data_IF_489307326948
#
_entry.id   IF_489307326948
#
_cell.length_a   1.000
_cell.length_b   1.000
_cell.length_c   1.000
_cell.angle_alpha   90.00
_cell.angle_beta   90.00
_cell.angle_gamma   90.00
#
_symmetry.space_group_name_H-M   'P 1'
#
loop_
_entity.id
_entity.type
_entity.pdbx_description
1 polymer ?
2 polymer ?
3 non-polymer ?
4 non-polymer ?
5 non-polymer ?
6 water ?
#
loop_
_entity_poly.entity_id
_entity_poly.type
_entity_poly.pdbx_seq_one_letter_code
_entity_poly.pdbx_strand_id
2 'polydeoxyribonucleotide/polyribonucleotide hybrid' '(DA)(DA)(DT)(DG)(DA)A(DG)(DA)(DT)(N)(N)(DT)' ?
#
# COMPACT_ATOMS: atom_id res chain seq x y z
N UNK A 1 1.31 -10.81 -3.44
CA UNK A 1 1.52 -9.71 -4.37
C UNK A 1 1.48 -8.37 -3.66
N UNK A 2 2.24 -7.41 -4.18
CA UNK A 2 2.23 -6.09 -3.59
C UNK A 2 1.00 -5.30 -4.05
N UNK A 3 0.73 -4.21 -3.35
CA UNK A 3 -0.35 -3.32 -3.74
C UNK A 3 -0.07 -1.96 -3.15
N UNK A 4 -0.90 -0.98 -3.53
CA UNK A 4 -0.84 0.39 -3.03
C UNK A 4 -1.99 0.60 -2.05
N UNK A 5 -1.68 0.98 -0.83
CA UNK A 5 -2.70 1.39 0.14
C UNK A 5 -3.01 2.86 -0.15
N UNK A 6 -4.08 3.12 -0.90
CA UNK A 6 -4.34 4.49 -1.36
C UNK A 6 -5.06 5.37 -0.34
N UNK A 7 -5.71 4.77 0.66
CA UNK A 7 -6.44 5.52 1.70
C UNK A 7 -6.71 4.55 2.83
N UNK A 8 -7.18 5.08 3.95
CA UNK A 8 -7.53 4.25 5.09
C UNK A 8 -8.88 3.60 4.86
N UNK A 9 -9.12 2.50 5.57
CA UNK A 9 -10.38 1.77 5.42
C UNK A 9 -11.40 2.09 6.49
N UNK A 10 -10.98 2.50 7.69
CA UNK A 10 -11.89 2.71 8.80
C UNK A 10 -12.56 4.08 8.66
N UNK A 11 -13.56 4.15 7.78
CA UNK A 11 -14.25 5.40 7.46
C UNK A 11 -15.76 5.23 7.64
N UNK A 12 -16.44 6.24 8.18
CA UNK A 12 -17.93 6.25 8.13
C UNK A 12 -18.41 6.34 6.69
N UNK A 13 -19.65 5.93 6.39
CA UNK A 13 -20.05 5.85 4.97
C UNK A 13 -19.93 7.17 4.22
N UNK A 14 -20.17 8.30 4.90
CA UNK A 14 -20.06 9.60 4.26
C UNK A 14 -18.64 9.88 3.76
N UNK A 15 -17.64 9.63 4.61
CA UNK A 15 -16.26 9.80 4.17
C UNK A 15 -15.91 8.79 3.07
N UNK A 16 -16.46 7.57 3.15
CA UNK A 16 -16.17 6.55 2.14
C UNK A 16 -16.64 6.98 0.76
N UNK A 17 -17.83 7.59 0.69
CA UNK A 17 -18.34 8.11 -0.57
C UNK A 17 -17.40 9.20 -1.11
N UNK A 18 -16.93 10.09 -0.23
CA UNK A 18 -16.00 11.14 -0.67
C UNK A 18 -14.71 10.53 -1.21
N UNK A 19 -14.26 9.42 -0.63
CA UNK A 19 -13.05 8.77 -1.11
C UNK A 19 -13.25 8.22 -2.52
N UNK A 20 -14.44 7.66 -2.80
CA UNK A 20 -14.68 7.15 -4.15
C UNK A 20 -14.62 8.27 -5.17
N UNK A 21 -15.08 9.46 -4.81
CA UNK A 21 -15.08 10.57 -5.76
C UNK A 21 -13.67 11.05 -6.08
N UNK A 22 -12.74 10.97 -5.11
CA UNK A 22 -11.36 11.33 -5.43
C UNK A 22 -10.67 10.24 -6.26
N UNK A 23 -11.00 8.99 -5.99
CA UNK A 23 -10.31 7.89 -6.67
C UNK A 23 -10.75 7.76 -8.11
N UNK A 24 -12.00 8.10 -8.42
CA UNK A 24 -12.49 7.93 -9.79
C UNK A 24 -11.60 8.64 -10.79
N UNK A 25 -10.93 9.72 -10.38
CA UNK A 25 -10.02 10.46 -11.25
C UNK A 25 -8.79 9.66 -11.66
N UNK A 26 -8.46 8.57 -10.96
CA UNK A 26 -7.25 7.82 -11.26
C UNK A 26 -7.50 6.64 -12.20
N UNK A 27 -8.76 6.29 -12.44
CA UNK A 27 -9.05 5.15 -13.31
C UNK A 27 -8.55 5.44 -14.72
N UNK A 28 -7.98 4.41 -15.37
CA UNK A 28 -7.56 4.50 -16.75
C UNK A 28 -8.29 3.41 -17.53
N UNK A 29 -9.17 3.82 -18.44
CA UNK A 29 -9.97 2.89 -19.25
C UNK A 29 -9.23 2.53 -20.55
N UNK A 30 -8.16 1.83 -20.39
CA UNK A 30 -7.36 1.52 -21.59
C UNK A 30 -7.72 0.15 -22.15
N UNK A 31 -7.56 -0.05 -23.46
CA UNK A 31 -7.80 -1.38 -24.04
C UNK A 31 -6.88 -2.42 -23.42
N UNK A 32 -7.37 -3.66 -23.36
CA UNK A 32 -6.53 -4.81 -23.02
C UNK A 32 -6.55 -5.74 -24.22
N UNK A 33 -5.60 -5.57 -25.12
CA UNK A 33 -5.52 -6.37 -26.32
C UNK A 33 -4.65 -7.60 -26.08
N UNK A 34 -4.83 -8.61 -26.93
CA UNK A 34 -4.12 -9.85 -26.79
C UNK A 34 -4.70 -10.72 -25.68
N UNK A 35 -4.15 -11.93 -25.58
CA UNK A 35 -4.76 -12.84 -24.61
C UNK A 35 -3.94 -12.90 -23.34
N UNK A 36 -4.60 -12.97 -22.19
CA UNK A 36 -3.86 -13.13 -20.93
C UNK A 36 -3.33 -14.55 -20.78
N UNK A 37 -2.29 -14.66 -19.95
CA UNK A 37 -1.74 -15.97 -19.62
C UNK A 37 -2.28 -16.50 -18.30
N UNK A 38 -2.47 -15.60 -17.33
CA UNK A 38 -3.00 -15.95 -16.02
C UNK A 38 -4.20 -15.05 -15.72
N UNK A 39 -5.26 -15.65 -15.22
CA UNK A 39 -6.49 -14.93 -14.89
C UNK A 39 -6.92 -15.30 -13.49
N UNK A 40 -7.14 -14.29 -12.64
CA UNK A 40 -7.62 -14.47 -11.27
C UNK A 40 -9.12 -14.21 -11.16
N UNK A 41 -9.77 -15.00 -10.34
CA UNK A 41 -11.16 -14.75 -9.95
C UNK A 41 -11.23 -14.57 -8.45
N UNK A 42 -12.10 -13.68 -8.00
CA UNK A 42 -12.19 -13.32 -6.59
C UNK A 42 -13.62 -13.53 -6.10
N UNK A 43 -13.77 -14.20 -4.97
CA UNK A 43 -15.09 -14.34 -4.38
C UNK A 43 -15.00 -14.20 -2.87
N UNK A 44 -16.11 -13.77 -2.27
CA UNK A 44 -16.20 -13.66 -0.83
C UNK A 44 -17.39 -14.44 -0.31
N UNK A 45 -17.28 -14.86 0.95
CA UNK A 45 -18.37 -15.49 1.67
C UNK A 45 -18.44 -14.91 3.07
N UNK A 46 -19.56 -15.18 3.74
CA UNK A 46 -19.75 -14.80 5.14
C UNK A 46 -20.32 -16.01 5.89
N UNK A 47 -19.50 -17.03 6.12
CA UNK A 47 -19.99 -18.23 6.82
C UNK A 47 -20.53 -17.91 8.20
N UNK A 48 -21.77 -18.33 8.44
CA UNK A 48 -22.49 -17.93 9.64
C UNK A 48 -22.56 -16.43 9.74
N UNK A 49 -21.89 -15.87 10.74
CA UNK A 49 -21.75 -14.43 10.84
C UNK A 49 -20.46 -14.13 11.61
N UNK A 50 -19.97 -12.91 11.42
CA UNK A 50 -18.76 -12.41 12.09
C UNK A 50 -17.51 -13.20 11.72
N UNK A 51 -17.50 -13.81 10.53
CA UNK A 51 -16.28 -14.38 9.98
C UNK A 51 -16.40 -14.36 8.46
N UNK A 52 -15.75 -13.40 7.82
CA UNK A 52 -15.69 -13.38 6.38
C UNK A 52 -14.62 -14.31 5.83
N UNK A 53 -14.75 -14.61 4.55
CA UNK A 53 -13.82 -15.49 3.82
C UNK A 53 -13.59 -14.90 2.44
N UNK A 54 -12.33 -14.59 2.11
CA UNK A 54 -11.96 -14.16 0.77
C UNK A 54 -11.16 -15.27 0.10
N UNK A 55 -11.50 -15.57 -1.14
CA UNK A 55 -10.83 -16.60 -1.94
C UNK A 55 -10.39 -15.98 -3.25
N UNK A 56 -9.13 -16.22 -3.62
CA UNK A 56 -8.63 -15.88 -4.94
C UNK A 56 -8.16 -17.16 -5.62
N UNK A 57 -8.60 -17.37 -6.85
CA UNK A 57 -8.17 -18.49 -7.69
C UNK A 57 -7.42 -17.91 -8.89
N UNK A 58 -6.28 -18.50 -9.23
CA UNK A 58 -5.52 -18.07 -10.41
C UNK A 58 -5.51 -19.23 -11.40
N UNK A 59 -5.96 -18.95 -12.64
CA UNK A 59 -6.11 -19.94 -13.69
C UNK A 59 -5.19 -19.62 -14.87
N UNK A 60 -4.74 -20.68 -15.55
CA UNK A 60 -4.08 -20.53 -16.83
C UNK A 60 -5.15 -20.34 -17.92
N UNK A 61 -4.86 -19.49 -18.89
CA UNK A 61 -5.75 -19.29 -20.00
C UNK A 61 -5.02 -19.63 -21.31
N UNK A 62 -5.64 -20.37 -22.23
CA UNK A 62 -7.07 -20.73 -22.32
C UNK A 62 -7.49 -22.05 -21.66
N UNK A 63 -6.59 -22.78 -21.02
CA UNK A 63 -6.97 -24.09 -20.51
C UNK A 63 -7.91 -24.00 -19.31
N UNK A 64 -7.86 -22.90 -18.55
CA UNK A 64 -8.61 -22.73 -17.29
C UNK A 64 -8.14 -23.70 -16.22
N UNK A 65 -6.92 -24.22 -16.36
CA UNK A 65 -6.33 -25.05 -15.32
C UNK A 65 -6.05 -24.19 -14.09
N UNK A 66 -6.34 -24.74 -12.92
CA UNK A 66 -6.16 -24.02 -11.67
C UNK A 66 -4.69 -24.06 -11.26
N UNK A 67 -4.11 -22.88 -11.03
CA UNK A 67 -2.70 -22.76 -10.68
C UNK A 67 -2.44 -22.44 -9.22
N UNK A 68 -3.37 -21.79 -8.55
CA UNK A 68 -3.18 -21.37 -7.17
C UNK A 68 -4.53 -21.06 -6.59
N UNK A 69 -4.73 -21.41 -5.32
CA UNK A 69 -5.85 -20.88 -4.54
C UNK A 69 -5.28 -20.30 -3.25
N UNK A 70 -5.71 -19.08 -2.91
CA UNK A 70 -5.38 -18.50 -1.61
C UNK A 70 -6.67 -18.11 -0.92
N UNK A 71 -6.66 -18.16 0.40
CA UNK A 71 -7.82 -17.78 1.18
C UNK A 71 -7.39 -16.98 2.39
N UNK A 72 -8.29 -16.12 2.86
CA UNK A 72 -8.08 -15.34 4.07
C UNK A 72 -9.40 -15.23 4.81
N UNK A 73 -9.36 -15.49 6.12
CA UNK A 73 -10.51 -15.34 7.00
C UNK A 73 -10.31 -14.13 7.89
N UNK A 74 -11.39 -13.42 8.16
CA UNK A 74 -11.26 -12.26 9.02
C UNK A 74 -12.62 -11.69 9.33
N UNK A 75 -12.63 -10.75 10.26
CA UNK A 75 -13.87 -10.15 10.72
C UNK A 75 -14.31 -9.07 9.73
N UNK A 76 -15.61 -9.04 9.47
CA UNK A 76 -16.24 -8.01 8.64
C UNK A 76 -16.81 -6.95 9.56
N UNK A 77 -16.49 -5.69 9.28
CA UNK A 77 -16.79 -4.58 10.18
C UNK A 77 -17.61 -3.44 9.55
N UNK A 78 -17.92 -3.52 8.25
CA UNK A 78 -18.60 -2.43 7.57
C UNK A 78 -19.85 -2.99 6.89
N UNK A 79 -21.00 -2.37 7.06
CA UNK A 79 -22.24 -2.97 6.54
C UNK A 79 -22.29 -2.99 5.02
N UNK A 80 -23.06 -3.94 4.48
CA UNK A 80 -23.38 -3.91 3.05
C UNK A 80 -24.21 -2.67 2.77
N UNK A 81 -23.72 -1.83 1.86
CA UNK A 81 -24.42 -0.68 1.31
C UNK A 81 -24.15 -0.71 -0.19
N UNK A 82 -25.18 -0.82 -1.03
CA UNK A 82 -24.93 -0.82 -2.49
C UNK A 82 -24.19 0.45 -2.88
N UNK A 83 -23.10 0.26 -3.62
CA UNK A 83 -22.22 1.37 -3.97
C UNK A 83 -21.02 1.52 -3.04
N UNK A 84 -21.01 0.84 -1.89
CA UNK A 84 -19.89 0.90 -0.97
C UNK A 84 -19.33 -0.50 -0.68
N UNK A 85 -19.52 -1.43 -1.61
CA UNK A 85 -19.10 -2.82 -1.40
C UNK A 85 -17.61 -2.92 -1.03
N UNK A 86 -16.75 -2.13 -1.68
CA UNK A 86 -15.31 -2.20 -1.43
C UNK A 86 -14.94 -1.97 0.04
N UNK A 87 -15.70 -1.11 0.72
CA UNK A 87 -15.37 -0.81 2.11
C UNK A 87 -15.74 -1.97 3.03
N UNK A 88 -16.64 -2.84 2.59
CA UNK A 88 -16.95 -4.05 3.34
C UNK A 88 -15.98 -5.19 3.01
N UNK A 89 -15.68 -5.38 1.73
CA UNK A 89 -14.94 -6.55 1.25
C UNK A 89 -13.47 -6.30 0.90
N UNK A 90 -13.09 -5.06 0.63
CA UNK A 90 -11.75 -4.73 0.22
C UNK A 90 -10.65 -5.21 1.16
N UNK A 91 -10.73 -4.85 2.46
CA UNK A 91 -9.62 -5.22 3.34
C UNK A 91 -9.32 -6.72 3.38
N UNK A 92 -10.34 -7.57 3.38
CA UNK A 92 -10.09 -9.02 3.42
C UNK A 92 -9.53 -9.50 2.09
N UNK A 93 -10.03 -8.96 0.97
CA UNK A 93 -9.44 -9.26 -0.33
C UNK A 93 -7.95 -8.94 -0.33
N UNK A 94 -7.56 -7.78 0.21
CA UNK A 94 -6.16 -7.38 0.14
C UNK A 94 -5.28 -8.26 1.02
N UNK A 95 -5.81 -8.78 2.13
CA UNK A 95 -5.05 -9.72 2.91
C UNK A 95 -4.83 -11.02 2.13
N UNK A 96 -5.84 -11.47 1.37
CA UNK A 96 -5.61 -12.64 0.52
C UNK A 96 -4.65 -12.32 -0.60
N UNK A 97 -4.77 -11.12 -1.18
CA UNK A 97 -3.91 -10.72 -2.28
C UNK A 97 -2.43 -10.72 -1.87
N UNK A 98 -2.14 -10.32 -0.62
CA UNK A 98 -0.77 -10.38 -0.11
C UNK A 98 -0.17 -11.78 -0.18
N UNK A 99 -0.99 -12.81 -0.03
CA UNK A 99 -0.42 -14.17 -0.04
C UNK A 99 -0.21 -14.72 -1.45
N UNK A 100 -0.84 -14.11 -2.44
CA UNK A 100 -0.78 -14.61 -3.80
C UNK A 100 0.66 -14.59 -4.31
N UNK A 101 1.11 -15.69 -4.89
CA UNK A 101 2.44 -15.75 -5.48
C UNK A 101 2.43 -15.65 -7.00
N UNK A 102 1.34 -16.06 -7.65
CA UNK A 102 1.25 -16.01 -9.11
C UNK A 102 0.69 -14.65 -9.51
N UNK A 103 1.40 -13.93 -10.36
CA UNK A 103 0.91 -12.61 -10.77
C UNK A 103 -0.09 -12.77 -11.90
N UNK A 104 -1.36 -12.39 -11.70
CA UNK A 104 -2.31 -12.49 -12.80
C UNK A 104 -2.16 -11.33 -13.79
N UNK A 105 -2.61 -11.58 -15.02
CA UNK A 105 -2.67 -10.55 -16.03
C UNK A 105 -4.00 -9.79 -16.01
N UNK A 106 -5.05 -10.41 -15.48
CA UNK A 106 -6.32 -9.73 -15.29
C UNK A 106 -7.01 -10.38 -14.10
N UNK A 107 -7.79 -9.59 -13.38
CA UNK A 107 -8.48 -10.04 -12.18
C UNK A 107 -9.96 -9.75 -12.36
N UNK A 108 -10.80 -10.76 -12.15
CA UNK A 108 -12.24 -10.64 -12.30
C UNK A 108 -12.86 -10.66 -10.92
N UNK A 109 -13.66 -9.64 -10.61
CA UNK A 109 -14.37 -9.55 -9.36
C UNK A 109 -15.85 -9.84 -9.54
N UNK A 110 -16.47 -10.24 -8.43
CA UNK A 110 -17.91 -10.48 -8.30
C UNK A 110 -18.56 -9.17 -7.85
N UNK A 111 -18.95 -8.37 -8.82
CA UNK A 111 -19.47 -7.03 -8.56
C UNK A 111 -19.22 -6.17 -9.78
N UNK A 112 -19.67 -4.92 -9.69
CA UNK A 112 -19.47 -3.96 -10.78
C UNK A 112 -18.08 -3.36 -10.75
N UNK A 113 -17.66 -2.85 -11.89
CA UNK A 113 -16.60 -1.86 -11.94
C UNK A 113 -17.18 -0.51 -12.29
N UNK A 114 -17.00 -0.10 -13.56
CA UNK A 114 -17.46 1.21 -13.99
C UNK A 114 -18.97 1.38 -13.83
N UNK A 115 -19.73 0.28 -13.83
CA UNK A 115 -21.20 0.41 -13.87
C UNK A 115 -21.70 0.66 -12.45
N UNK A 116 -21.46 1.88 -11.98
CA UNK A 116 -21.52 2.22 -10.55
C UNK A 116 -21.93 3.67 -10.43
N UNK A 117 -22.73 4.06 -9.42
CA UNK A 117 -23.23 5.45 -9.37
C UNK A 117 -22.14 6.49 -9.32
N UNK A 118 -20.93 6.16 -8.85
CA UNK A 118 -19.81 7.10 -8.83
C UNK A 118 -18.66 6.59 -9.68
N UNK A 119 -18.94 5.68 -10.61
CA UNK A 119 -17.96 5.18 -11.58
C UNK A 119 -16.79 4.46 -10.91
N UNK A 120 -17.01 3.91 -9.71
CA UNK A 120 -15.90 3.25 -9.00
C UNK A 120 -16.45 2.08 -8.19
N UNK A 121 -16.90 1.03 -8.88
CA UNK A 121 -17.28 -0.16 -8.17
C UNK A 121 -16.06 -0.89 -7.65
N UNK A 122 -16.32 -1.98 -6.92
CA UNK A 122 -15.25 -2.70 -6.24
C UNK A 122 -14.17 -3.15 -7.23
N UNK A 123 -14.56 -3.55 -8.46
CA UNK A 123 -13.56 -4.00 -9.44
C UNK A 123 -12.63 -2.87 -9.83
N UNK A 124 -13.17 -1.67 -10.00
CA UNK A 124 -12.35 -0.50 -10.29
C UNK A 124 -11.48 -0.11 -9.11
N UNK A 125 -12.08 -0.11 -7.91
CA UNK A 125 -11.41 0.32 -6.70
C UNK A 125 -10.23 -0.61 -6.37
N UNK A 126 -10.46 -1.92 -6.39
CA UNK A 126 -9.35 -2.83 -6.15
C UNK A 126 -8.31 -2.75 -7.27
N UNK A 127 -8.75 -2.50 -8.51
CA UNK A 127 -7.81 -2.30 -9.60
C UNK A 127 -6.83 -1.17 -9.35
N UNK A 128 -7.30 -0.08 -8.73
CA UNK A 128 -6.37 1.00 -8.36
C UNK A 128 -5.36 0.53 -7.31
N UNK A 129 -5.78 -0.35 -6.39
CA UNK A 129 -4.86 -0.81 -5.35
C UNK A 129 -3.80 -1.75 -5.93
N UNK A 130 -4.23 -2.69 -6.76
CA UNK A 130 -3.28 -3.72 -7.21
C UNK A 130 -2.61 -3.37 -8.53
N UNK A 131 -3.17 -2.43 -9.29
CA UNK A 131 -2.56 -1.93 -10.53
C UNK A 131 -2.39 -3.05 -11.57
N UNK A 132 -3.44 -3.86 -11.70
CA UNK A 132 -3.54 -4.92 -12.71
C UNK A 132 -4.90 -4.73 -13.39
N UNK A 133 -5.02 -5.00 -14.70
CA UNK A 133 -6.34 -4.89 -15.35
C UNK A 133 -7.40 -5.70 -14.60
N UNK A 134 -8.55 -5.09 -14.41
CA UNK A 134 -9.63 -5.74 -13.67
C UNK A 134 -10.95 -5.60 -14.42
N UNK A 135 -11.84 -6.52 -14.11
CA UNK A 135 -13.18 -6.57 -14.68
C UNK A 135 -14.14 -6.90 -13.55
N UNK A 136 -15.28 -6.22 -13.53
CA UNK A 136 -16.36 -6.58 -12.65
C UNK A 136 -17.43 -7.34 -13.42
N UNK A 137 -17.82 -8.49 -12.87
CA UNK A 137 -18.91 -9.31 -13.39
C UNK A 137 -19.92 -9.48 -12.28
N UNK A 138 -21.14 -8.99 -12.52
CA UNK A 138 -22.21 -9.01 -11.53
C UNK A 138 -23.40 -9.80 -12.04
N UNK A 139 -24.14 -10.37 -11.11
CA UNK A 139 -25.33 -11.15 -11.45
C UNK A 139 -26.60 -10.32 -11.45
N UNK A 140 -26.50 -9.04 -11.08
CA UNK A 140 -27.65 -8.12 -11.05
C UNK A 140 -27.17 -6.70 -11.28
N UNK A 141 -28.09 -5.82 -11.65
CA UNK A 141 -27.73 -4.46 -12.00
C UNK A 141 -27.65 -3.58 -10.76
N UNK A 142 -26.58 -2.80 -10.64
CA UNK A 142 -26.50 -1.74 -9.64
C UNK A 142 -26.88 -0.38 -10.21
N UNK A 143 -26.39 -0.08 -11.40
CA UNK A 143 -26.48 1.25 -11.98
C UNK A 143 -26.47 1.12 -13.49
N UNK A 144 -27.21 2.00 -14.16
CA UNK A 144 -27.21 2.04 -15.61
C UNK A 144 -28.52 1.53 -16.21
N UNK A 145 -28.77 1.94 -17.45
CA UNK A 145 -29.95 1.50 -18.18
C UNK A 145 -29.52 0.71 -19.42
N UNK A 146 -30.44 -0.13 -19.91
CA UNK A 146 -30.17 -1.05 -21.01
C UNK A 146 -31.51 -1.60 -21.52
N UNK A 147 -31.49 -2.22 -22.69
CA UNK A 147 -32.60 -3.04 -23.14
C UNK A 147 -32.20 -4.51 -23.05
N UNK A 148 -33.11 -5.34 -22.55
CA UNK A 148 -32.79 -6.74 -22.27
C UNK A 148 -32.38 -7.45 -23.56
N UNK A 149 -31.20 -8.07 -23.61
CA UNK A 149 -30.77 -8.73 -24.85
C UNK A 149 -31.66 -9.92 -25.18
N UNK A 150 -31.58 -10.36 -26.43
CA UNK A 150 -32.33 -11.53 -26.87
C UNK A 150 -31.97 -12.74 -26.01
N UNK A 151 -32.83 -13.75 -26.03
CA UNK A 151 -32.59 -14.92 -25.20
C UNK A 151 -31.62 -15.91 -25.82
N UNK A 152 -31.08 -15.63 -27.00
CA UNK A 152 -30.08 -16.50 -27.62
C UNK A 152 -28.73 -16.33 -26.94
N UNK A 153 -27.99 -17.42 -26.82
CA UNK A 153 -26.67 -17.35 -26.19
C UNK A 153 -25.78 -16.36 -26.93
N UNK A 154 -25.01 -15.57 -26.16
CA UNK A 154 -24.08 -14.55 -26.61
C UNK A 154 -24.76 -13.28 -27.12
N UNK A 155 -26.08 -13.18 -27.07
CA UNK A 155 -26.73 -11.90 -27.32
C UNK A 155 -26.39 -10.92 -26.22
N UNK A 156 -26.30 -9.63 -26.58
CA UNK A 156 -25.81 -8.65 -25.63
C UNK A 156 -26.32 -7.26 -25.98
N UNK A 157 -26.28 -6.38 -24.97
CA UNK A 157 -26.67 -4.99 -25.07
C UNK A 157 -25.66 -4.15 -24.30
N UNK A 158 -25.53 -2.89 -24.70
CA UNK A 158 -24.71 -1.99 -23.90
C UNK A 158 -25.48 -1.49 -22.68
N UNK A 159 -24.74 -1.23 -21.60
CA UNK A 159 -25.23 -0.58 -20.39
C UNK A 159 -24.86 0.90 -20.46
N UNK A 160 -25.83 1.77 -20.20
CA UNK A 160 -25.66 3.19 -20.43
C UNK A 160 -25.80 4.00 -19.15
N UNK A 161 -25.04 5.09 -19.07
CA UNK A 161 -25.35 6.22 -18.19
C UNK A 161 -25.60 7.41 -19.10
N UNK A 162 -26.87 7.70 -19.37
CA UNK A 162 -27.20 8.72 -20.35
C UNK A 162 -26.67 8.31 -21.71
N UNK A 163 -25.79 9.14 -22.28
CA UNK A 163 -25.18 8.82 -23.56
C UNK A 163 -23.94 7.93 -23.45
N UNK A 164 -23.36 7.78 -22.26
CA UNK A 164 -22.07 7.11 -22.16
C UNK A 164 -22.23 5.63 -21.84
N UNK A 165 -21.36 4.82 -22.41
CA UNK A 165 -21.39 3.37 -22.24
C UNK A 165 -20.56 3.01 -21.01
N UNK A 166 -21.15 2.28 -20.07
CA UNK A 166 -20.47 1.93 -18.83
C UNK A 166 -20.28 0.44 -18.67
N UNK A 167 -20.80 -0.37 -19.59
CA UNK A 167 -20.65 -1.81 -19.49
C UNK A 167 -21.48 -2.48 -20.56
N UNK A 168 -21.73 -3.78 -20.35
CA UNK A 168 -22.66 -4.48 -21.23
C UNK A 168 -23.38 -5.55 -20.44
N UNK A 169 -24.48 -6.01 -21.02
CA UNK A 169 -25.35 -7.04 -20.45
C UNK A 169 -25.33 -8.21 -21.41
N UNK A 170 -24.88 -9.37 -20.95
CA UNK A 170 -24.60 -10.50 -21.82
C UNK A 170 -25.44 -11.70 -21.39
N UNK A 171 -26.17 -12.27 -22.35
CA UNK A 171 -26.93 -13.49 -22.15
C UNK A 171 -25.96 -14.64 -22.35
N UNK A 172 -25.24 -14.96 -21.28
CA UNK A 172 -24.26 -16.03 -21.37
C UNK A 172 -24.92 -17.40 -21.44
N UNK A 173 -26.17 -17.51 -21.00
CA UNK A 173 -26.84 -18.81 -20.91
C UNK A 173 -28.30 -18.62 -21.31
N UNK A 174 -28.74 -19.40 -22.29
CA UNK A 174 -30.12 -19.33 -22.73
C UNK A 174 -31.05 -19.82 -21.62
N UNK A 175 -32.13 -19.08 -21.40
CA UNK A 175 -33.03 -19.39 -20.32
C UNK A 175 -32.58 -18.97 -18.94
N UNK A 176 -31.44 -18.29 -18.83
CA UNK A 176 -30.99 -17.72 -17.57
C UNK A 176 -30.93 -16.21 -17.69
N UNK A 177 -30.88 -15.56 -16.53
CA UNK A 177 -30.71 -14.11 -16.50
C UNK A 177 -29.32 -13.75 -17.03
N UNK A 178 -29.19 -12.60 -17.67
CA UNK A 178 -27.88 -12.18 -18.18
C UNK A 178 -26.93 -11.82 -17.05
N UNK A 179 -25.68 -11.57 -17.42
CA UNK A 179 -24.70 -11.01 -16.49
C UNK A 179 -24.39 -9.58 -16.90
N UNK A 180 -23.90 -8.80 -15.93
CA UNK A 180 -23.58 -7.39 -16.09
C UNK A 180 -22.06 -7.23 -15.99
N UNK A 181 -21.44 -6.80 -17.09
CA UNK A 181 -19.98 -6.77 -17.21
C UNK A 181 -19.55 -5.31 -17.37
N UNK A 182 -18.55 -4.90 -16.59
CA UNK A 182 -18.02 -3.55 -16.73
C UNK A 182 -16.53 -3.54 -16.46
N UNK A 183 -15.79 -2.66 -17.12
CA UNK A 183 -14.34 -2.60 -16.88
C UNK A 183 -14.05 -2.06 -15.49
N UNK A 184 -12.93 -2.52 -14.92
CA UNK A 184 -12.46 -1.98 -13.65
C UNK A 184 -11.43 -0.91 -13.91
N UNK A 185 -10.17 -1.21 -13.65
CA UNK A 185 -9.06 -0.32 -13.96
C UNK A 185 -8.19 -0.97 -15.04
N UNK A 186 -7.58 -0.14 -15.89
CA UNK A 186 -6.72 -0.62 -16.96
C UNK A 186 -7.46 -1.57 -17.91
N UNK A 187 -8.71 -1.22 -18.21
CA UNK A 187 -9.66 -2.05 -18.93
C UNK A 187 -10.71 -1.12 -19.57
N UNK A 188 -11.22 -1.51 -20.73
CA UNK A 188 -12.32 -0.74 -21.33
C UNK A 188 -13.52 -1.65 -21.63
N UNK A 189 -14.60 -1.04 -22.11
CA UNK A 189 -15.83 -1.81 -22.27
C UNK A 189 -15.65 -2.92 -23.32
N UNK A 190 -15.03 -2.60 -24.46
CA UNK A 190 -14.89 -3.61 -25.51
C UNK A 190 -14.01 -4.78 -25.05
N UNK A 191 -12.91 -4.49 -24.35
CA UNK A 191 -12.03 -5.56 -23.91
C UNK A 191 -12.66 -6.41 -22.82
N UNK A 192 -13.38 -5.79 -21.90
CA UNK A 192 -13.98 -6.60 -20.84
C UNK A 192 -15.06 -7.51 -21.41
N UNK A 193 -15.81 -7.02 -22.41
CA UNK A 193 -16.78 -7.87 -23.10
C UNK A 193 -16.07 -9.03 -23.81
N UNK A 194 -15.02 -8.73 -24.57
CA UNK A 194 -14.29 -9.77 -25.28
C UNK A 194 -13.73 -10.80 -24.31
N UNK A 195 -13.19 -10.35 -23.19
CA UNK A 195 -12.53 -11.27 -22.26
C UNK A 195 -13.54 -12.12 -21.49
N UNK A 196 -14.64 -11.52 -21.02
CA UNK A 196 -15.60 -12.33 -20.27
C UNK A 196 -16.26 -13.36 -21.18
N UNK A 197 -16.50 -13.00 -22.45
CA UNK A 197 -17.00 -14.02 -23.39
C UNK A 197 -16.01 -15.17 -23.54
N UNK A 198 -14.72 -14.85 -23.68
CA UNK A 198 -13.71 -15.90 -23.79
C UNK A 198 -13.53 -16.68 -22.50
N UNK A 199 -13.89 -16.10 -21.35
CA UNK A 199 -13.81 -16.77 -20.06
C UNK A 199 -15.04 -17.62 -19.73
N UNK A 200 -16.09 -17.57 -20.53
CA UNK A 200 -17.36 -18.21 -20.20
C UNK A 200 -17.54 -19.42 -21.10
N UNK A 201 -17.65 -20.60 -20.50
CA UNK A 201 -17.81 -21.82 -21.25
C UNK A 201 -19.26 -22.00 -21.70
N UNK A 202 -19.47 -22.57 -22.89
CA UNK A 202 -20.85 -22.84 -23.34
C UNK A 202 -21.61 -23.69 -22.32
N UNK A 203 -22.87 -23.34 -22.10
CA UNK A 203 -23.69 -24.00 -21.10
C UNK A 203 -23.58 -23.42 -19.70
N UNK A 204 -22.75 -22.41 -19.50
CA UNK A 204 -22.55 -21.83 -18.18
C UNK A 204 -22.90 -20.34 -18.21
N UNK A 205 -23.50 -19.87 -17.12
CA UNK A 205 -23.86 -18.46 -17.02
C UNK A 205 -22.68 -17.62 -16.53
N UNK A 206 -21.88 -18.15 -15.62
CA UNK A 206 -20.84 -17.39 -14.91
C UNK A 206 -19.48 -17.69 -15.53
N UNK A 207 -18.63 -16.69 -15.76
CA UNK A 207 -17.27 -16.97 -16.26
C UNK A 207 -16.47 -17.86 -15.31
N UNK A 208 -15.55 -18.62 -15.89
CA UNK A 208 -14.76 -19.56 -15.10
C UNK A 208 -14.04 -18.93 -13.91
N UNK A 209 -13.37 -17.77 -14.02
CA UNK A 209 -12.65 -17.24 -12.84
C UNK A 209 -13.52 -17.06 -11.61
N UNK A 210 -14.69 -16.41 -11.72
CA UNK A 210 -15.48 -16.19 -10.52
C UNK A 210 -16.35 -17.39 -10.17
N UNK A 211 -16.73 -18.21 -11.15
CA UNK A 211 -17.44 -19.45 -10.84
C UNK A 211 -16.55 -20.39 -10.02
N UNK A 212 -15.27 -20.53 -10.42
CA UNK A 212 -14.40 -21.39 -9.62
C UNK A 212 -14.08 -20.76 -8.26
N UNK A 213 -13.90 -19.44 -8.20
CA UNK A 213 -13.68 -18.80 -6.91
C UNK A 213 -14.87 -19.06 -5.98
N UNK A 214 -16.09 -18.93 -6.51
CA UNK A 214 -17.26 -19.21 -5.70
C UNK A 214 -17.29 -20.66 -5.20
N UNK A 215 -16.86 -21.60 -6.04
CA UNK A 215 -16.86 -23.01 -5.64
C UNK A 215 -15.92 -23.24 -4.45
N UNK A 216 -14.73 -22.61 -4.46
CA UNK A 216 -13.79 -22.82 -3.34
C UNK A 216 -14.26 -22.10 -2.10
N UNK A 217 -14.96 -21.00 -2.28
CA UNK A 217 -15.63 -20.35 -1.17
C UNK A 217 -16.50 -21.33 -0.40
N UNK A 218 -17.17 -22.23 -1.11
CA UNK A 218 -18.02 -23.20 -0.42
C UNK A 218 -17.22 -24.40 0.09
N UNK A 219 -16.20 -24.83 -0.63
CA UNK A 219 -15.43 -25.99 -0.18
C UNK A 219 -14.47 -25.67 0.95
N UNK A 220 -14.07 -24.42 1.11
CA UNK A 220 -13.16 -24.03 2.18
C UNK A 220 -13.89 -23.49 3.40
N UNK A 221 -15.13 -23.93 3.64
CA UNK A 221 -15.87 -23.45 4.81
C UNK A 221 -15.33 -24.07 6.09
N UNK A 222 -14.98 -23.21 7.05
CA UNK A 222 -14.47 -23.64 8.36
C UNK A 222 -15.59 -24.20 9.24
N UNK B 1 -2.21 9.15 4.54
CA UNK B 1 -1.35 9.31 3.39
C UNK B 1 -1.12 7.94 2.73
N UNK B 2 -0.90 7.91 1.42
CA UNK B 2 -0.79 6.64 0.72
C UNK B 2 0.61 6.05 0.88
N UNK B 3 0.71 4.74 0.62
CA UNK B 3 2.00 4.06 0.59
C UNK B 3 1.84 2.76 -0.19
N UNK B 4 2.98 2.18 -0.56
CA UNK B 4 3.05 0.91 -1.27
C UNK B 4 3.34 -0.21 -0.26
N UNK B 5 2.46 -1.20 -0.21
CA UNK B 5 2.69 -2.37 0.65
C UNK B 5 3.55 -3.33 -0.15
N UNK B 6 4.88 -3.16 -0.02
CA UNK B 6 5.79 -3.87 -0.92
C UNK B 6 5.92 -5.35 -0.60
N UNK B 7 5.69 -5.73 0.65
CA UNK B 7 5.88 -7.11 1.06
C UNK B 7 5.17 -7.30 2.39
N UNK B 8 5.01 -8.56 2.76
CA UNK B 8 4.43 -8.92 4.04
C UNK B 8 5.41 -8.63 5.19
N UNK B 9 4.87 -8.53 6.40
CA UNK B 9 5.64 -8.13 7.57
C UNK B 9 5.92 -9.24 8.56
N UNK B 10 5.10 -10.30 8.59
CA UNK B 10 5.27 -11.37 9.57
C UNK B 10 6.22 -12.42 9.00
N UNK B 11 7.52 -12.18 9.17
CA UNK B 11 8.54 -13.04 8.61
C UNK B 11 9.54 -13.44 9.67
N UNK B 12 10.11 -14.65 9.56
CA UNK B 12 11.25 -14.99 10.42
C UNK B 12 12.45 -14.14 10.06
N UNK B 13 13.37 -13.90 11.02
CA UNK B 13 14.49 -12.99 10.75
C UNK B 13 15.27 -13.33 9.49
N UNK B 14 15.43 -14.62 9.17
CA UNK B 14 16.22 -14.99 8.01
C UNK B 14 15.54 -14.56 6.71
N UNK B 15 14.22 -14.69 6.63
CA UNK B 15 13.54 -14.23 5.42
C UNK B 15 13.47 -12.71 5.36
N UNK B 16 13.39 -12.05 6.53
CA UNK B 16 13.46 -10.59 6.55
C UNK B 16 14.76 -10.09 5.94
N UNK B 17 15.87 -10.79 6.23
CA UNK B 17 17.15 -10.37 5.68
C UNK B 17 17.14 -10.50 4.15
N UNK B 18 16.49 -11.55 3.65
CA UNK B 18 16.36 -11.72 2.20
C UNK B 18 15.53 -10.60 1.59
N UNK B 19 14.44 -10.21 2.25
CA UNK B 19 13.63 -9.10 1.77
C UNK B 19 14.48 -7.83 1.61
N UNK B 20 15.29 -7.54 2.63
CA UNK B 20 16.13 -6.35 2.57
C UNK B 20 17.08 -6.40 1.37
N UNK B 21 17.71 -7.56 1.14
CA UNK B 21 18.65 -7.67 0.03
C UNK B 21 17.95 -7.47 -1.32
N UNK B 22 16.68 -7.86 -1.42
CA UNK B 22 15.95 -7.60 -2.65
C UNK B 22 15.58 -6.12 -2.78
N UNK B 23 15.23 -5.47 -1.66
CA UNK B 23 14.74 -4.10 -1.71
C UNK B 23 15.86 -3.09 -2.00
N UNK B 24 17.09 -3.39 -1.57
CA UNK B 24 18.18 -2.42 -1.72
C UNK B 24 18.41 -2.06 -3.18
N UNK B 25 18.04 -2.94 -4.11
CA UNK B 25 18.19 -2.64 -5.52
C UNK B 25 17.22 -1.57 -5.98
N UNK B 26 16.17 -1.31 -5.19
CA UNK B 26 15.18 -0.29 -5.54
C UNK B 26 15.55 1.10 -5.03
N UNK B 27 16.53 1.21 -4.14
CA UNK B 27 16.87 2.50 -3.54
C UNK B 27 17.43 3.43 -4.60
N UNK B 28 16.97 4.67 -4.63
CA UNK B 28 17.52 5.66 -5.55
C UNK B 28 18.20 6.75 -4.74
N UNK B 29 19.53 6.84 -4.85
CA UNK B 29 20.31 7.84 -4.14
C UNK B 29 20.41 9.09 -4.99
N UNK B 30 19.39 9.93 -4.90
CA UNK B 30 19.39 11.09 -5.79
C UNK B 30 19.42 12.38 -4.97
N UNK B 31 20.01 13.44 -5.51
CA UNK B 31 20.02 14.72 -4.80
C UNK B 31 18.61 15.18 -4.42
N UNK B 32 18.51 15.82 -3.27
CA UNK B 32 17.31 16.59 -2.92
C UNK B 32 17.80 18.00 -2.72
N UNK B 33 17.70 18.81 -3.77
CA UNK B 33 18.14 20.19 -3.73
C UNK B 33 16.92 21.09 -3.52
N UNK B 34 17.19 22.28 -3.03
CA UNK B 34 16.13 23.24 -2.78
C UNK B 34 15.57 23.14 -1.38
N UNK B 35 14.77 24.12 -1.03
CA UNK B 35 14.23 24.18 0.31
C UNK B 35 12.90 23.43 0.37
N UNK B 36 12.71 22.52 1.32
CA UNK B 36 11.40 21.90 1.48
C UNK B 36 10.46 22.82 2.23
N UNK B 37 9.17 22.56 2.06
CA UNK B 37 8.14 23.31 2.75
C UNK B 37 7.57 22.58 3.97
N UNK B 38 7.46 21.25 3.89
CA UNK B 38 6.94 20.45 4.98
C UNK B 38 7.94 19.33 5.28
N UNK B 39 8.33 19.22 6.54
CA UNK B 39 9.29 18.20 6.97
C UNK B 39 8.63 17.36 8.05
N UNK B 40 8.66 16.04 7.89
CA UNK B 40 8.07 15.16 8.88
C UNK B 40 9.17 14.52 9.74
N UNK B 41 8.84 14.30 11.01
CA UNK B 41 9.70 13.55 11.91
C UNK B 41 8.92 12.42 12.53
N UNK B 42 9.61 11.31 12.75
CA UNK B 42 8.98 10.05 13.15
C UNK B 42 9.66 9.52 14.42
N UNK B 43 8.86 9.22 15.45
CA UNK B 43 9.39 8.61 16.66
C UNK B 43 8.52 7.44 17.09
N UNK B 44 9.16 6.38 17.54
CA UNK B 44 8.48 5.21 18.05
C UNK B 44 8.91 4.95 19.49
N UNK B 45 8.03 4.32 20.26
CA UNK B 45 8.29 4.01 21.65
C UNK B 45 7.51 2.76 22.03
N UNK B 46 7.80 2.22 23.22
CA UNK B 46 7.23 0.96 23.67
C UNK B 46 6.74 1.10 25.11
N UNK B 47 5.52 1.61 25.32
CA UNK B 47 4.94 1.64 26.66
C UNK B 47 4.94 0.28 27.32
N UNK B 48 4.23 -0.68 26.73
CA UNK B 48 4.29 -2.06 27.18
C UNK B 48 5.38 -2.84 26.46
N UNK B 49 5.72 -4.00 27.02
CA UNK B 49 6.71 -4.87 26.39
C UNK B 49 6.30 -5.20 24.96
N UNK B 50 5.00 -5.40 24.73
CA UNK B 50 4.47 -5.77 23.42
C UNK B 50 3.49 -4.74 22.87
N UNK B 51 3.45 -3.54 23.45
CA UNK B 51 2.63 -2.44 22.93
C UNK B 51 3.53 -1.27 22.60
N UNK B 52 3.29 -0.64 21.44
CA UNK B 52 4.11 0.45 20.97
C UNK B 52 3.28 1.65 20.55
N UNK B 53 3.98 2.75 20.34
CA UNK B 53 3.37 4.02 19.96
C UNK B 53 4.21 4.67 18.87
N UNK B 54 3.56 5.02 17.76
CA UNK B 54 4.21 5.71 16.67
C UNK B 54 3.66 7.12 16.58
N UNK B 55 4.55 8.10 16.51
CA UNK B 55 4.16 9.51 16.39
C UNK B 55 4.83 10.07 15.15
N UNK B 56 4.06 10.80 14.35
CA UNK B 56 4.59 11.55 13.23
C UNK B 56 4.25 13.02 13.44
N UNK B 57 5.26 13.87 13.37
CA UNK B 57 5.08 15.33 13.45
C UNK B 57 5.42 15.90 12.08
N UNK B 58 4.57 16.79 11.58
CA UNK B 58 4.88 17.51 10.34
C UNK B 58 5.11 18.97 10.69
N UNK B 59 6.30 19.46 10.34
CA UNK B 59 6.69 20.83 10.56
C UNK B 59 6.68 21.60 9.24
N UNK B 60 6.37 22.87 9.35
CA UNK B 60 6.61 23.82 8.28
C UNK B 60 8.04 24.32 8.39
N UNK B 61 8.72 24.41 7.26
CA UNK B 61 10.09 24.88 7.19
C UNK B 61 10.13 26.14 6.35
N UNK B 62 10.84 27.21 6.78
CA UNK B 62 11.78 27.32 7.91
C UNK B 62 11.22 27.83 9.25
N UNK B 63 9.89 27.97 9.39
CA UNK B 63 9.35 28.49 10.64
C UNK B 63 9.46 27.46 11.76
N UNK B 64 9.49 26.18 11.42
CA UNK B 64 9.43 25.05 12.33
C UNK B 64 8.10 24.97 13.08
N UNK B 65 7.06 25.59 12.51
CA UNK B 65 5.74 25.53 13.13
C UNK B 65 5.13 24.14 12.97
N UNK B 66 4.61 23.61 14.08
CA UNK B 66 3.99 22.29 14.02
C UNK B 66 2.69 22.37 13.24
N UNK B 67 2.60 21.61 12.17
CA UNK B 67 1.42 21.63 11.31
C UNK B 67 0.47 20.47 11.56
N UNK B 68 0.98 19.28 11.87
CA UNK B 68 0.13 18.12 12.06
C UNK B 68 0.84 17.14 12.97
N UNK B 69 0.09 16.52 13.88
CA UNK B 69 0.61 15.40 14.67
C UNK B 69 -0.39 14.25 14.57
N UNK B 70 0.10 13.06 14.22
CA UNK B 70 -0.72 11.86 14.24
C UNK B 70 0.01 10.80 15.06
N UNK B 71 -0.75 9.89 15.66
CA UNK B 71 -0.15 8.82 16.43
C UNK B 71 -1.02 7.58 16.34
N UNK B 72 -0.41 6.44 16.63
CA UNK B 72 -1.13 5.17 16.61
C UNK B 72 -0.53 4.23 17.65
N UNK B 73 -1.39 3.60 18.44
CA UNK B 73 -0.99 2.59 19.40
C UNK B 73 -1.20 1.22 18.79
N UNK B 74 -0.26 0.31 19.06
CA UNK B 74 -0.40 -1.02 18.49
C UNK B 74 0.54 -2.00 19.15
N UNK B 75 0.33 -3.28 18.82
CA UNK B 75 1.13 -4.36 19.37
C UNK B 75 2.36 -4.59 18.51
N UNK B 76 3.49 -4.82 19.17
CA UNK B 76 4.76 -5.09 18.50
C UNK B 76 5.09 -6.56 18.72
N UNK B 77 5.20 -7.31 17.63
CA UNK B 77 5.46 -8.74 17.71
C UNK B 77 6.92 -9.09 17.45
N UNK B 78 7.62 -8.31 16.64
CA UNK B 78 8.97 -8.62 16.21
C UNK B 78 9.97 -8.11 17.24
N UNK B 79 10.88 -8.94 17.75
CA UNK B 79 11.86 -8.45 18.72
C UNK B 79 12.92 -7.58 18.05
N UNK B 80 13.59 -6.77 18.88
CA UNK B 80 14.66 -5.93 18.38
C UNK B 80 15.87 -6.77 18.00
N UNK B 81 16.27 -6.69 16.73
CA UNK B 81 17.51 -7.27 16.24
C UNK B 81 18.20 -6.17 15.46
N UNK B 82 19.39 -5.72 15.86
CA UNK B 82 20.06 -4.65 15.13
C UNK B 82 20.19 -5.00 13.65
N UNK B 83 19.73 -4.09 12.78
CA UNK B 83 19.73 -4.30 11.35
C UNK B 83 18.39 -4.73 10.78
N UNK B 84 17.46 -5.18 11.64
CA UNK B 84 16.10 -5.54 11.26
C UNK B 84 15.06 -4.65 11.93
N UNK B 85 15.44 -3.42 12.27
CA UNK B 85 14.54 -2.53 13.01
C UNK B 85 13.24 -2.25 12.27
N UNK B 86 13.27 -2.21 10.92
CA UNK B 86 12.03 -1.93 10.18
C UNK B 86 10.97 -3.01 10.40
N UNK B 87 11.38 -4.25 10.63
CA UNK B 87 10.40 -5.31 10.84
C UNK B 87 9.78 -5.23 12.22
N UNK B 88 10.42 -4.53 13.15
CA UNK B 88 9.81 -4.27 14.45
C UNK B 88 8.89 -3.06 14.38
N UNK B 89 9.33 -1.96 13.77
CA UNK B 89 8.63 -0.68 13.86
C UNK B 89 7.85 -0.29 12.60
N UNK B 90 8.16 -0.88 11.45
CA UNK B 90 7.52 -0.52 10.21
C UNK B 90 6.01 -0.58 10.23
N UNK B 91 5.44 -1.73 10.62
CA UNK B 91 3.97 -1.86 10.59
C UNK B 91 3.25 -0.79 11.40
N UNK B 92 3.70 -0.49 12.62
CA UNK B 92 3.02 0.52 13.40
C UNK B 92 3.17 1.92 12.80
N UNK B 93 4.36 2.24 12.29
CA UNK B 93 4.56 3.52 11.61
C UNK B 93 3.58 3.70 10.45
N UNK B 94 3.39 2.65 9.65
CA UNK B 94 2.53 2.77 8.47
C UNK B 94 1.07 2.96 8.87
N UNK B 95 0.63 2.38 9.99
CA UNK B 95 -0.72 2.67 10.49
C UNK B 95 -0.85 4.13 10.88
N UNK B 96 0.21 4.72 11.44
CA UNK B 96 0.17 6.16 11.71
C UNK B 96 0.21 6.95 10.41
N UNK B 97 1.05 6.51 9.47
CA UNK B 97 1.18 7.18 8.19
C UNK B 97 -0.15 7.26 7.44
N UNK B 98 -1.00 6.23 7.58
CA UNK B 98 -2.32 6.24 6.96
C UNK B 98 -3.14 7.44 7.39
N UNK B 99 -2.99 7.88 8.64
CA UNK B 99 -3.77 8.98 9.18
C UNK B 99 -3.27 10.35 8.74
N UNK B 100 -2.05 10.42 8.23
CA UNK B 100 -1.46 11.71 7.88
C UNK B 100 -2.22 12.37 6.74
N UNK B 101 -2.57 13.64 6.92
CA UNK B 101 -3.26 14.39 5.88
C UNK B 101 -2.31 15.21 5.01
N UNK B 102 -1.24 15.76 5.58
CA UNK B 102 -0.32 16.60 4.84
C UNK B 102 0.80 15.77 4.24
N UNK B 103 1.13 16.02 2.98
CA UNK B 103 2.22 15.27 2.36
C UNK B 103 3.57 15.92 2.65
N UNK B 104 4.44 15.28 3.42
CA UNK B 104 5.77 15.87 3.65
C UNK B 104 6.61 15.88 2.38
N UNK B 105 7.55 16.82 2.32
CA UNK B 105 8.57 16.82 1.28
C UNK B 105 9.78 15.95 1.64
N UNK B 106 10.05 15.77 2.93
CA UNK B 106 11.15 14.99 3.46
C UNK B 106 10.65 14.36 4.75
N UNK B 107 11.02 13.11 5.00
CA UNK B 107 10.66 12.43 6.25
C UNK B 107 11.96 11.98 6.92
N UNK B 108 12.15 12.38 8.19
CA UNK B 108 13.34 12.03 8.97
C UNK B 108 12.97 10.98 9.99
N UNK B 109 13.68 9.84 9.95
CA UNK B 109 13.50 8.73 10.87
C UNK B 109 14.62 8.69 11.90
N UNK B 110 14.30 8.07 13.04
CA UNK B 110 15.24 7.75 14.12
C UNK B 110 15.92 6.44 13.77
N UNK B 111 17.13 6.51 13.24
CA UNK B 111 17.82 5.29 12.87
C UNK B 111 18.58 5.54 11.59
N UNK B 112 19.24 4.50 11.08
CA UNK B 112 20.04 4.65 9.88
C UNK B 112 19.17 4.54 8.63
N UNK B 113 19.70 5.08 7.53
CA UNK B 113 19.28 4.72 6.19
C UNK B 113 20.36 3.89 5.51
N UNK B 114 21.18 4.53 4.68
CA UNK B 114 22.25 3.84 3.97
C UNK B 114 23.27 3.20 4.91
N UNK B 115 23.44 3.75 6.11
CA UNK B 115 24.55 3.37 6.99
C UNK B 115 24.15 2.10 7.74
N UNK B 116 24.18 0.97 7.01
CA UNK B 116 23.52 -0.25 7.44
C UNK B 116 24.21 -1.43 6.74
N UNK B 117 24.38 -2.57 7.41
CA UNK B 117 25.21 -3.64 6.81
C UNK B 117 24.64 -4.17 5.50
N UNK B 118 23.34 -4.03 5.26
CA UNK B 118 22.78 -4.41 3.98
C UNK B 118 22.28 -3.19 3.20
N UNK B 119 22.76 -2.00 3.57
CA UNK B 119 22.43 -0.74 2.89
C UNK B 119 20.93 -0.47 2.86
N UNK B 120 20.18 -0.97 3.84
CA UNK B 120 18.75 -0.72 3.83
C UNK B 120 18.23 -0.60 5.27
N UNK B 121 18.67 0.45 5.95
CA UNK B 121 18.13 0.77 7.26
C UNK B 121 16.69 1.24 7.19
N UNK B 122 16.09 1.43 8.38
CA UNK B 122 14.67 1.69 8.45
C UNK B 122 14.28 2.92 7.61
N UNK B 123 15.15 3.94 7.56
CA UNK B 123 14.81 5.14 6.80
C UNK B 123 14.76 4.85 5.30
N UNK B 124 15.67 4.00 4.80
CA UNK B 124 15.62 3.58 3.41
C UNK B 124 14.41 2.69 3.16
N UNK B 125 14.18 1.72 4.04
CA UNK B 125 13.10 0.77 3.86
C UNK B 125 11.75 1.49 3.84
N UNK B 126 11.53 2.38 4.81
CA UNK B 126 10.26 3.10 4.83
C UNK B 126 10.15 4.07 3.68
N UNK B 127 11.26 4.64 3.22
CA UNK B 127 11.23 5.49 2.04
C UNK B 127 10.72 4.77 0.81
N UNK B 128 11.03 3.48 0.67
CA UNK B 128 10.48 2.71 -0.44
C UNK B 128 8.97 2.57 -0.33
N UNK B 129 8.43 2.38 0.89
CA UNK B 129 6.98 2.24 1.05
C UNK B 129 6.25 3.55 0.75
N UNK B 130 6.80 4.67 1.21
CA UNK B 130 6.09 5.94 1.13
C UNK B 130 6.48 6.76 -0.09
N UNK B 131 7.62 6.47 -0.71
CA UNK B 131 8.06 7.09 -1.97
C UNK B 131 8.20 8.60 -1.82
N UNK B 132 8.87 9.00 -0.74
CA UNK B 132 9.13 10.40 -0.42
C UNK B 132 10.60 10.40 0.02
N UNK B 133 11.38 11.44 -0.28
CA UNK B 133 12.75 11.51 0.22
C UNK B 133 12.82 11.31 1.74
N UNK B 134 13.69 10.39 2.17
CA UNK B 134 13.86 10.09 3.58
C UNK B 134 15.33 10.20 3.99
N UNK B 135 15.52 10.49 5.28
CA UNK B 135 16.82 10.62 5.93
C UNK B 135 16.76 9.85 7.25
N UNK B 136 17.83 9.10 7.52
CA UNK B 136 18.00 8.46 8.82
C UNK B 136 18.98 9.28 9.64
N UNK B 137 18.56 9.64 10.86
CA UNK B 137 19.42 10.29 11.84
C UNK B 137 19.46 9.41 13.07
N UNK B 138 20.66 8.95 13.44
CA UNK B 138 20.82 8.06 14.57
C UNK B 138 21.74 8.69 15.59
N UNK B 139 21.54 8.31 16.84
CA UNK B 139 22.36 8.77 17.94
C UNK B 139 23.55 7.86 18.19
N UNK B 140 23.59 6.69 17.56
CA UNK B 140 24.74 5.83 17.75
C UNK B 140 25.01 5.10 16.45
N UNK B 141 26.19 4.52 16.38
CA UNK B 141 26.69 3.90 15.16
C UNK B 141 26.14 2.48 15.04
N UNK B 142 25.56 2.18 13.88
CA UNK B 142 25.27 0.79 13.53
C UNK B 142 26.37 0.18 12.67
N UNK B 143 26.97 0.96 11.79
CA UNK B 143 27.81 0.38 10.74
C UNK B 143 28.65 1.49 10.14
N UNK B 144 29.88 1.18 9.81
CA UNK B 144 30.74 2.20 9.24
C UNK B 144 31.86 2.60 10.19
N UNK B 145 32.89 3.21 9.62
CA UNK B 145 34.00 3.76 10.40
C UNK B 145 34.25 5.19 9.95
N UNK B 146 35.00 5.93 10.77
CA UNK B 146 35.08 7.37 10.55
C UNK B 146 36.22 7.97 11.36
N UNK B 147 36.58 9.20 10.98
CA UNK B 147 37.43 10.05 11.78
C UNK B 147 36.52 10.92 12.64
N UNK B 148 36.77 10.95 13.94
CA UNK B 148 35.89 11.70 14.84
C UNK B 148 35.94 13.19 14.52
N UNK B 149 34.79 13.83 14.27
CA UNK B 149 34.81 15.29 14.04
C UNK B 149 35.29 16.04 15.27
N UNK B 150 35.83 17.23 15.02
CA UNK B 150 36.23 18.12 16.10
C UNK B 150 35.07 18.40 17.04
N UNK B 151 35.40 18.86 18.24
CA UNK B 151 34.37 19.27 19.21
C UNK B 151 33.98 20.73 19.03
N UNK B 152 33.90 21.19 17.79
CA UNK B 152 33.32 22.48 17.43
C UNK B 152 32.02 22.22 16.69
N UNK B 153 31.04 23.10 16.91
CA UNK B 153 29.74 22.92 16.32
C UNK B 153 29.85 22.97 14.80
N UNK B 154 29.18 22.03 14.14
CA UNK B 154 29.09 21.87 12.69
C UNK B 154 30.31 21.15 12.11
N UNK B 155 31.27 20.72 12.92
CA UNK B 155 32.32 19.83 12.43
C UNK B 155 31.71 18.52 11.95
N UNK B 156 32.25 17.97 10.86
CA UNK B 156 31.69 16.74 10.33
C UNK B 156 32.77 15.88 9.70
N UNK B 157 32.45 14.60 9.54
CA UNK B 157 33.28 13.63 8.84
C UNK B 157 32.38 12.71 8.03
N UNK B 158 32.96 12.09 7.00
CA UNK B 158 32.27 11.05 6.27
C UNK B 158 32.28 9.73 7.03
N UNK B 159 31.22 8.96 6.85
CA UNK B 159 31.10 7.62 7.39
C UNK B 159 31.36 6.64 6.26
N UNK B 160 32.24 5.65 6.50
CA UNK B 160 32.74 4.79 5.44
C UNK B 160 32.43 3.32 5.66
N UNK B 161 32.04 2.64 4.58
CA UNK B 161 32.12 1.18 4.48
C UNK B 161 33.22 0.88 3.46
N UNK B 162 34.43 0.67 3.97
CA UNK B 162 35.59 0.55 3.10
C UNK B 162 35.78 1.77 2.23
N UNK B 163 35.59 1.61 0.92
CA UNK B 163 35.71 2.73 0.00
C UNK B 163 34.45 3.56 -0.14
N UNK B 164 33.28 3.01 0.21
CA UNK B 164 32.03 3.70 -0.05
C UNK B 164 31.68 4.66 1.08
N UNK B 165 31.25 5.86 0.73
CA UNK B 165 30.69 6.78 1.70
C UNK B 165 29.24 6.39 1.93
N UNK B 166 28.88 6.10 3.18
CA UNK B 166 27.52 5.68 3.50
C UNK B 166 26.79 6.69 4.35
N UNK B 167 27.38 7.84 4.64
CA UNK B 167 26.76 8.79 5.54
C UNK B 167 27.79 9.78 6.04
N UNK B 168 27.40 10.51 7.08
CA UNK B 168 28.32 11.42 7.72
C UNK B 168 28.07 11.46 9.22
N UNK B 169 29.09 11.92 9.92
CA UNK B 169 29.10 12.04 11.37
C UNK B 169 29.22 13.53 11.64
N UNK B 170 28.22 14.11 12.31
CA UNK B 170 28.12 15.57 12.45
C UNK B 170 28.06 15.94 13.93
N UNK B 171 28.93 16.85 14.34
CA UNK B 171 28.88 17.45 15.68
C UNK B 171 27.87 18.60 15.65
N UNK B 172 26.59 18.27 15.86
CA UNK B 172 25.57 19.30 15.91
C UNK B 172 25.66 20.12 17.19
N UNK B 173 26.24 19.59 18.26
CA UNK B 173 26.22 20.33 19.52
C UNK B 173 27.54 20.12 20.24
N UNK B 174 28.22 21.22 20.58
CA UNK B 174 29.52 21.11 21.24
C UNK B 174 29.37 20.54 22.64
N UNK B 175 30.28 19.64 22.99
CA UNK B 175 30.25 18.98 24.26
C UNK B 175 29.29 17.81 24.33
N UNK B 176 28.64 17.48 23.21
CA UNK B 176 27.80 16.30 23.13
C UNK B 176 28.30 15.41 22.00
N UNK B 177 27.93 14.13 22.09
CA UNK B 177 28.26 13.16 21.06
C UNK B 177 27.68 13.57 19.70
N UNK B 178 28.37 13.24 18.62
CA UNK B 178 27.86 13.55 17.27
C UNK B 178 26.66 12.67 16.92
N UNK B 179 25.98 13.05 15.83
CA UNK B 179 24.92 12.25 15.25
C UNK B 179 25.37 11.63 13.93
N UNK B 180 24.70 10.54 13.57
CA UNK B 180 25.02 9.78 12.37
C UNK B 180 23.89 9.96 11.36
N UNK B 181 24.21 10.59 10.24
CA UNK B 181 23.22 10.97 9.23
C UNK B 181 23.50 10.14 7.97
N UNK B 182 22.48 9.46 7.45
CA UNK B 182 22.63 8.77 6.18
C UNK B 182 21.35 8.86 5.35
N UNK B 183 21.49 8.94 4.02
CA UNK B 183 20.30 9.07 3.18
C UNK B 183 19.44 7.81 3.23
N UNK B 184 18.13 8.01 3.10
CA UNK B 184 17.21 6.90 2.92
C UNK B 184 16.97 6.62 1.45
N UNK B 185 15.74 6.82 0.98
CA UNK B 185 15.37 6.73 -0.41
C UNK B 185 15.17 8.14 -0.96
N UNK B 186 15.44 8.30 -2.26
CA UNK B 186 15.34 9.56 -3.00
C UNK B 186 16.15 10.66 -2.30
N UNK B 187 17.36 10.31 -1.89
CA UNK B 187 18.23 11.15 -1.07
C UNK B 187 19.66 10.70 -1.30
N UNK B 188 20.61 11.63 -1.20
CA UNK B 188 22.01 11.24 -1.30
C UNK B 188 22.74 11.77 -0.06
N UNK B 189 24.02 11.44 0.05
CA UNK B 189 24.78 11.80 1.25
C UNK B 189 24.89 13.32 1.37
N UNK B 190 25.29 13.98 0.30
CA UNK B 190 25.47 15.44 0.37
C UNK B 190 24.17 16.16 0.71
N UNK B 191 23.03 15.70 0.18
CA UNK B 191 21.77 16.40 0.49
C UNK B 191 21.31 16.09 1.91
N UNK B 192 21.52 14.87 2.40
CA UNK B 192 21.07 14.56 3.74
C UNK B 192 21.85 15.38 4.76
N UNK B 193 23.15 15.56 4.53
CA UNK B 193 23.95 16.41 5.40
C UNK B 193 23.44 17.85 5.40
N UNK B 194 23.19 18.42 4.22
CA UNK B 194 22.75 19.81 4.17
C UNK B 194 21.38 19.99 4.82
N UNK B 195 20.48 19.05 4.57
CA UNK B 195 19.15 19.15 5.16
C UNK B 195 19.18 18.99 6.68
N UNK B 196 19.96 18.04 7.21
CA UNK B 196 19.93 17.84 8.65
C UNK B 196 20.57 19.03 9.37
N UNK B 197 21.61 19.63 8.79
CA UNK B 197 22.15 20.85 9.38
C UNK B 197 21.11 21.95 9.43
N UNK B 198 20.40 22.16 8.32
CA UNK B 198 19.32 23.14 8.29
C UNK B 198 18.20 22.80 9.28
N UNK B 199 17.94 21.52 9.55
CA UNK B 199 16.83 21.12 10.40
C UNK B 199 17.18 21.15 11.89
N UNK B 200 18.44 21.36 12.24
CA UNK B 200 18.89 21.31 13.63
C UNK B 200 19.11 22.73 14.14
N UNK B 201 18.35 23.11 15.16
CA UNK B 201 18.49 24.47 15.70
C UNK B 201 19.80 24.60 16.50
N UNK B 202 20.40 25.78 16.51
CA UNK B 202 21.60 26.01 17.35
C UNK B 202 21.31 25.69 18.81
N UNK B 203 22.18 24.87 19.41
CA UNK B 203 22.03 24.48 20.79
C UNK B 203 21.36 23.13 20.98
N UNK B 204 20.76 22.57 19.92
CA UNK B 204 20.21 21.23 19.94
C UNK B 204 21.17 20.28 19.24
N UNK B 205 21.29 19.08 19.80
CA UNK B 205 21.95 17.97 19.12
C UNK B 205 21.05 17.30 18.10
N UNK B 206 19.74 17.24 18.36
CA UNK B 206 18.83 16.45 17.54
C UNK B 206 18.03 17.36 16.61
N UNK B 207 17.85 17.02 15.33
CA UNK B 207 17.03 17.88 14.45
C UNK B 207 15.58 18.05 14.92
N UNK B 208 15.02 19.22 14.64
CA UNK B 208 13.70 19.55 15.18
C UNK B 208 12.61 18.55 14.85
N UNK B 209 12.45 18.09 13.60
CA UNK B 209 11.43 17.06 13.32
C UNK B 209 11.44 15.89 14.30
N UNK B 210 12.58 15.23 14.49
CA UNK B 210 12.55 14.06 15.33
C UNK B 210 12.58 14.43 16.81
N UNK B 211 13.19 15.56 17.14
CA UNK B 211 13.17 16.03 18.53
C UNK B 211 11.74 16.29 18.99
N UNK B 212 10.93 16.92 18.15
CA UNK B 212 9.55 17.20 18.53
C UNK B 212 8.72 15.93 18.57
N UNK B 213 8.94 15.02 17.61
CA UNK B 213 8.24 13.75 17.64
C UNK B 213 8.50 13.00 18.94
N UNK B 214 9.75 13.02 19.41
CA UNK B 214 10.08 12.35 20.66
C UNK B 214 9.39 13.00 21.85
N UNK B 215 9.30 14.33 21.85
CA UNK B 215 8.57 15.03 22.90
C UNK B 215 7.11 14.58 22.93
N UNK B 216 6.47 14.53 21.77
CA UNK B 216 5.07 14.10 21.74
C UNK B 216 4.93 12.66 22.17
N UNK B 217 5.92 11.83 21.83
CA UNK B 217 5.92 10.43 22.27
C UNK B 217 5.93 10.32 23.80
N UNK B 218 6.59 11.26 24.49
CA UNK B 218 6.64 11.19 25.94
C UNK B 218 5.28 11.51 26.57
N UNK B 219 4.62 12.55 26.07
CA UNK B 219 3.32 12.91 26.63
C UNK B 219 2.30 11.80 26.42
N UNK B 220 2.19 11.30 25.19
CA UNK B 220 1.14 10.35 24.85
C UNK B 220 1.33 9.01 25.56
N UNK B 221 2.56 8.62 25.87
CA UNK B 221 2.78 7.31 26.48
C UNK B 221 2.28 7.25 27.92
N UNK B 222 2.06 8.39 28.56
CA UNK B 222 1.48 8.42 29.90
C UNK B 222 -0.04 8.56 29.87
N UNK B 223 -0.58 9.22 28.86
CA UNK B 223 -2.01 9.46 28.77
C UNK B 223 -2.80 8.32 28.17
N UNK B 224 -2.17 7.50 27.33
CA UNK B 224 -2.82 6.32 26.79
C UNK B 224 -1.88 5.12 26.84
X LIG E 1 -20.40 -16.30 -5.22
X LIG F 1 13.03 9.08 20.54
X LIG G 1 -6.96 1.59 10.48
X LIG G 1 -7.89 0.75 11.08
X LIG G 1 -6.17 2.28 11.61
X LIG G 1 -5.86 1.41 12.66
X LIG G 1 -4.89 2.80 10.91
X LIG G 1 -4.32 3.73 11.77
X LIG H 1 18.77 17.95 21.21
X LIG H 1 17.82 16.98 21.62
X LIG H 1 19.27 18.71 22.40
X LIG H 1 20.36 18.07 23.06
X LIG I 1 -29.01 -9.24 -4.02
X LIG J 1 -34.87 3.17 -4.13
X LIG J 1 -33.73 3.98 -4.47
X LIG J 1 -34.48 2.24 -2.99
X LIG J 1 -35.63 1.56 -2.46
X LIG K 1 -26.27 6.32 -2.08
X LIG K 1 -27.69 6.50 -2.13
X LIG K 1 -25.58 7.68 -2.16
X LIG K 1 -24.18 7.45 -2.37
X LIG L 1 22.23 2.23 22.82
X LIG L 1 21.14 1.75 23.52
X LIG L 1 22.45 1.24 21.65
X LIG L 1 23.29 1.75 20.69
X LIG L 1 21.06 0.98 21.08
X LIG L 1 20.84 -0.39 21.15
#
# INVERSE_FOLDING_TARGET
>A
MDYRQLHRWDLPPEEAIKVQNELRKKIKLTPYEGEPEYVAGVDLSFPGKEEGLAVIVVLEYPSFKILEVVSERGEITFPYIPGLLAFRQGPLFLKAWEKLRTKPDVVVFDGQGLAHPRKLGIASHMGLFIEIPTIGVAKSRLYGTFKMPEDKRCSWSYLYDGEEIIGCVIRTKEGSAPIFVSPGHLMDVESSKRLIKAFTLPGRRIPEPTRLAHIYTQRLKKGL
>B
MDYRQLHRWDLPPEEAIKVQNELRKKIKLTPYEGEPEYVAGVDLSFPGKEEGLAVIVVLEYPSFKILEVVSERGEITFPYIPGLLAFRQGPLFLKAWEKLRTKPDVVVFDGQGLAHPRKLGIASHMGLFIEIPTIGVAKSRLYGTFKMPEDKRCSWSYLYDGEEIIGCVIRTKEGSAPIFVSPGHLMDVESSKRLIKAFTLPGRRIPEPTRLAHIYTQRLKKGL
>E hetero
1 MG MG
>F hetero
1 MG MG
>G hetero
1 GOL C1 O1 C2 O2 C3 O3
>H hetero
1 EDO C1 O1 C2 O2
>I hetero
1 MG MG
>J hetero
1 EDO C1 O1 C2 O2
>K hetero
1 EDO C1 O1 C2 O2
>L hetero
1 GOL C1 O1 C2 O2 C3 O3
#
